data_IF_536444449628
#
_entry.id   IF_536444449628
#
_cell.length_a   1.000
_cell.length_b   1.000
_cell.length_c   1.000
_cell.angle_alpha   90.00
_cell.angle_beta   90.00
_cell.angle_gamma   90.00
#
_symmetry.space_group_name_H-M   'P 1'
#
loop_
_entity.id
_entity.type
_entity.pdbx_description
1 polymer ?
#
# COMPACT_ATOMS: atom_id res chain seq x y z
N UNK A 1 -7.17 26.82 17.07
CA UNK A 1 -7.62 26.07 15.85
C UNK A 1 -7.57 24.73 15.68
N UNK A 2 -8.47 24.05 15.71
CA UNK A 2 -8.51 22.33 16.16
C UNK A 2 -8.13 21.70 14.57
N UNK A 3 -6.96 21.03 14.10
CA UNK A 3 -6.43 20.95 13.27
C UNK A 3 -7.16 19.77 13.25
N UNK A 4 -8.53 19.44 11.75
CA UNK A 4 -8.70 18.16 11.77
C UNK A 4 -7.63 16.86 11.33
N UNK A 5 -7.87 15.95 11.63
CA UNK A 5 -6.75 14.97 11.53
C UNK A 5 -6.61 14.72 9.97
N UNK A 6 -5.41 14.63 9.18
CA UNK A 6 -5.41 14.36 7.61
C UNK A 6 -5.20 12.66 7.32
N UNK A 7 -6.41 12.16 7.12
CA UNK A 7 -6.25 10.83 6.76
C UNK A 7 -5.10 10.89 5.06
N UNK A 8 -4.70 9.55 5.86
CA UNK A 8 -3.53 8.67 4.20
C UNK A 8 -3.54 7.24 4.18
N UNK A 9 -3.64 7.10 2.65
CA UNK A 9 -3.40 5.56 2.67
C UNK A 9 -2.16 4.99 2.34
N UNK A 10 -1.37 4.04 2.92
CA UNK A 10 -0.20 4.54 2.48
C UNK A 10 0.11 2.25 2.12
N UNK A 11 0.99 2.77 0.99
CA UNK A 11 1.45 1.51 -0.06
C UNK A 11 1.76 0.02 1.00
N UNK A 12 1.35 -0.99 0.55
CA UNK A 12 1.20 -2.22 0.92
C UNK A 12 2.70 -2.78 1.23
N UNK A 13 3.99 -2.49 0.91
CA UNK A 13 5.15 -2.55 1.21
C UNK A 13 5.72 -1.20 2.70
N UNK A 14 5.05 -0.60 3.08
CA UNK A 14 5.41 0.33 4.17
C UNK A 14 4.98 -0.27 5.49
N UNK A 15 5.94 -0.61 6.35
CA UNK A 15 5.42 -0.84 7.88
C UNK A 15 4.79 -0.16 8.83
N UNK A 16 3.13 -0.47 9.48
CA UNK A 16 2.73 -0.02 9.96
C UNK A 16 2.32 -0.80 11.22
N UNK A 17 2.90 -0.80 12.38
CA UNK A 17 2.88 -1.08 13.31
C UNK A 17 1.37 -1.62 13.65
N UNK A 18 0.73 -3.08 13.77
CA UNK A 18 0.24 -4.46 13.90
C UNK A 18 -1.04 -4.28 13.18
N UNK A 19 -0.94 -3.32 11.67
CA UNK A 19 -1.33 -3.46 10.35
C UNK A 19 -0.33 -4.35 9.54
N UNK A 20 -0.98 -5.28 8.55
CA UNK A 20 -0.47 -6.09 8.08
C UNK A 20 -0.01 -5.24 6.91
N UNK A 21 1.96 -5.74 6.56
CA UNK A 21 2.79 -5.76 5.75
C UNK A 21 2.68 -6.52 4.50
N UNK A 22 2.48 -6.70 3.47
CA UNK A 22 1.72 -8.02 3.14
C UNK A 22 3.24 -7.98 1.46
N UNK A 23 3.16 -6.95 0.70
CA UNK A 23 3.86 -6.69 -0.15
C UNK A 23 2.84 -7.09 -1.48
N UNK A 24 1.42 -7.09 -1.45
CA UNK A 24 0.61 -7.55 -2.37
C UNK A 24 0.27 -9.17 -2.00
N UNK A 25 1.10 -9.88 -1.18
CA UNK A 25 1.22 -11.28 -1.44
C UNK A 25 0.40 -11.99 0.04
N UNK A 26 -0.40 -12.87 -0.61
CA UNK A 26 -1.00 -14.09 0.46
C UNK A 26 -0.18 -14.51 1.41
N UNK A 27 1.37 -15.20 1.17
CA UNK A 27 1.86 -15.51 1.97
C UNK A 27 2.44 -14.73 2.73
N UNK A 28 2.00 -13.16 2.87
CA UNK A 28 2.43 -12.44 3.75
C UNK A 28 0.96 -11.71 4.51
N UNK A 29 0.06 -12.27 4.36
CA UNK A 29 -1.58 -11.93 4.80
C UNK A 29 -1.24 -11.70 6.50
N UNK A 30 -0.91 -12.26 6.78
CA UNK A 30 -0.77 -12.39 8.51
C UNK A 30 0.25 -11.80 9.26
N UNK A 31 1.81 -11.27 8.41
CA UNK A 31 2.92 -10.61 8.35
C UNK A 31 2.77 -9.33 8.93
N UNK A 32 2.52 -9.06 10.40
CA UNK A 32 2.19 -7.76 11.18
C UNK A 32 3.33 -7.62 11.62
N UNK A 33 4.13 -6.11 11.49
CA UNK A 33 5.06 -5.65 12.06
C UNK A 33 5.18 -4.94 13.66
N UNK A 34 5.89 -5.11 14.02
CA UNK A 34 6.26 -4.73 15.69
C UNK A 34 5.97 -3.20 15.68
N UNK A 35 6.93 -2.74 14.77
CA UNK A 35 7.32 -1.30 14.63
C UNK A 35 6.74 -0.80 13.58
N UNK A 36 5.87 0.58 13.23
CA UNK A 36 5.89 1.33 12.38
C UNK A 36 7.27 1.39 11.74
N UNK A 37 7.34 1.69 10.30
CA UNK A 37 8.52 2.40 9.51
C UNK A 37 9.09 3.51 10.04
N UNK A 38 9.85 3.98 10.19
CA UNK A 38 10.58 5.77 10.24
C UNK A 38 9.49 6.74 9.68
N UNK A 39 9.51 6.74 8.66
CA UNK A 39 8.21 8.02 7.87
C UNK A 39 7.04 7.92 8.31
N UNK A 40 6.07 6.49 8.47
CA UNK A 40 5.13 6.55 9.19
C UNK A 40 5.17 7.08 10.47
N UNK A 41 6.04 6.84 11.79
CA UNK A 41 6.29 7.49 12.85
C UNK A 41 6.47 9.18 12.74
N UNK A 42 7.22 9.78 11.90
CA UNK A 42 7.20 10.95 11.20
C UNK A 42 5.28 11.57 11.00
N UNK A 43 5.35 10.96 10.56
CA UNK A 43 3.56 11.19 9.84
C UNK A 43 2.89 11.19 10.68
N UNK A 44 2.74 10.07 11.42
CA UNK A 44 1.68 10.21 13.46
C UNK A 44 1.82 11.47 14.08
N UNK A 45 3.38 11.52 14.24
CA UNK A 45 3.93 12.72 15.25
C UNK A 45 3.44 14.18 14.67
N UNK A 46 3.14 14.16 13.28
CA UNK A 46 3.07 15.56 12.59
C UNK A 46 1.59 15.69 12.10
N UNK A 47 0.22 14.81 12.95
CA UNK A 47 -0.79 14.71 12.93
C UNK A 47 -1.59 14.30 12.17
N UNK A 48 -1.07 13.26 11.40
CA UNK A 48 -1.67 12.37 10.35
C UNK A 48 -2.10 11.02 10.48
N UNK A 49 -2.91 9.98 10.00
CA UNK A 49 -3.58 9.22 10.47
C UNK A 49 -3.51 8.09 9.19
N UNK A 50 -3.24 7.03 9.28
CA UNK A 50 -2.90 5.58 8.18
C UNK A 50 -4.61 5.39 8.49
N UNK A 51 -5.51 5.39 7.59
CA UNK A 51 -6.82 4.83 7.57
C UNK A 51 -6.67 3.50 6.70
N UNK A 52 -5.60 2.86 5.80
CA UNK A 52 -5.21 1.52 5.25
C UNK A 52 -4.20 1.77 4.22
N UNK A 53 -4.22 0.35 3.80
CA UNK A 53 -3.08 -0.22 3.06
C UNK A 53 -3.70 0.56 1.41
N UNK A 54 -2.60 0.38 0.66
CA UNK A 54 -3.10 0.70 -0.90
C UNK A 54 -2.06 -0.46 -1.13
N UNK A 55 -3.08 -1.10 -2.46
CA UNK A 55 -2.56 -2.14 -3.37
C UNK A 55 -1.65 -1.76 -4.15
N UNK A 56 -0.51 -2.47 -4.73
CA UNK A 56 0.50 -2.70 -5.76
C UNK A 56 0.42 -3.58 -6.22
N UNK A 57 1.25 -3.30 -7.18
CA UNK A 57 2.28 -4.73 -7.69
C UNK A 57 2.56 -5.55 -7.06
N UNK A 58 2.25 -6.96 -6.91
CA UNK A 58 3.09 -7.53 -6.08
C UNK A 58 4.01 -8.00 -6.21
N UNK A 59 5.03 -8.04 -4.52
CA UNK A 59 6.57 -7.75 -4.62
C UNK A 59 7.22 -6.21 -5.42
N UNK A 60 6.57 -5.30 -5.12
CA UNK A 60 6.58 -4.23 -5.62
C UNK A 60 7.02 -4.43 -7.30
N UNK A 61 6.32 -5.11 -8.06
CA UNK A 61 6.72 -5.42 -9.52
C UNK A 61 7.85 -6.13 -8.88
N UNK A 62 8.86 -6.98 -8.62
CA UNK A 62 9.99 -7.77 -8.60
C UNK A 62 9.75 -9.08 -8.84
N UNK A 63 9.23 -9.44 -9.26
CA UNK A 63 8.43 -11.16 -9.04
C UNK A 63 8.65 -11.95 -10.50
N UNK A 64 8.38 -11.26 -11.70
CA UNK A 64 8.21 -11.92 -13.21
C UNK A 64 8.76 -11.25 -14.27
N UNK A 65 8.90 -11.76 -15.02
CA UNK A 65 9.53 -10.71 -16.01
C UNK A 65 8.28 -10.10 -17.31
N UNK A 66 6.74 -10.90 -16.66
CA UNK A 66 5.60 -10.94 -17.48
C UNK A 66 4.44 -10.31 -16.10
N UNK A 67 5.20 -9.41 -15.59
CA UNK A 67 4.14 -9.03 -14.36
C UNK A 67 3.26 -7.87 -14.99
N UNK A 68 2.00 -7.91 -14.42
CA UNK A 68 1.09 -6.76 -14.44
C UNK A 68 1.23 -6.13 -13.59
N UNK A 69 0.96 -4.74 -13.96
CA UNK A 69 1.22 -3.43 -13.29
C UNK A 69 0.08 -3.76 -12.26
N UNK A 70 -0.20 -3.49 -11.33
CA UNK A 70 -1.60 -3.19 -10.29
C UNK A 70 -1.81 -4.32 -9.98
N UNK A 71 -1.53 -5.85 -10.14
CA UNK A 71 -1.84 -6.58 -10.04
C UNK A 71 -1.45 -6.99 -8.65
N UNK A 72 -1.72 -7.84 -7.83
CA UNK A 72 -1.48 -8.56 -6.89
C UNK A 72 -2.33 -9.73 -6.05
N UNK A 73 -1.52 -10.98 -5.74
CA UNK A 73 -2.25 -11.74 -5.68
C UNK A 73 -3.60 -11.74 -4.32
N UNK A 74 -3.10 -10.79 -2.83
CA UNK A 74 -3.91 -10.43 -1.91
C UNK A 74 -4.79 -9.34 -2.61
N UNK A 75 -4.73 -7.99 -3.20
CA UNK A 75 -5.39 -7.29 -3.58
C UNK A 75 -5.84 -7.48 -4.83
N UNK A 76 -5.91 -8.43 -5.82
CA UNK A 76 -6.56 -8.42 -6.86
C UNK A 76 -5.93 -6.79 -8.31
N UNK A 77 -6.39 -6.69 -9.05
CA UNK A 77 -6.26 -5.62 -10.22
C UNK A 77 -6.45 -4.26 -9.83
N UNK A 78 -5.54 -3.29 -9.54
CA UNK A 78 -5.98 -1.81 -9.33
C UNK A 78 -6.23 -1.93 -10.58
N UNK A 79 -7.73 -0.58 -10.77
CA UNK A 79 -8.04 -0.11 -12.21
C UNK A 79 -7.89 1.21 -11.86
N UNK A 80 -7.43 1.68 -13.47
CA UNK A 80 -6.80 3.41 -13.58
C UNK A 80 -8.30 3.90 -13.38
N UNK A 81 -8.48 4.87 -12.66
CA UNK A 81 -9.55 5.99 -12.35
C UNK A 81 -10.18 6.36 -13.78
N UNK A 82 -9.34 6.76 -14.79
CA UNK A 82 -9.66 7.56 -15.59
C UNK A 82 -10.05 6.35 -16.88
N UNK A 83 -9.88 5.15 -16.40
CA UNK A 83 -10.60 4.16 -17.44
C UNK A 83 -10.49 2.56 -17.06
N UNK A 84 -11.04 1.98 -16.82
CA UNK A 84 -11.11 0.29 -16.81
C UNK A 84 -10.16 -0.16 -17.65
N UNK A 85 -10.01 0.20 -18.91
CA UNK A 85 -9.10 -0.62 -19.86
C UNK A 85 -7.91 -0.03 -20.35
N UNK A 86 -7.45 0.62 -18.74
CA UNK A 86 -6.22 1.44 -18.91
C UNK A 86 -5.51 0.50 -17.52
N UNK A 87 -4.17 0.69 -17.74
CA UNK A 87 -3.00 0.32 -16.63
C UNK A 87 -2.78 1.46 -15.80
N UNK A 88 -3.16 1.27 -14.37
CA UNK A 88 -2.99 1.70 -13.54
C UNK A 88 -1.40 2.23 -13.23
N UNK A 89 -0.35 1.45 -13.87
CA UNK A 89 0.95 1.70 -13.89
C UNK A 89 1.52 0.66 -12.69
N UNK A 90 2.69 1.33 -12.09
CA UNK A 90 3.15 0.36 -10.85
C UNK A 90 4.38 0.80 -10.16
N UNK A 91 5.07 0.41 -9.28
CA UNK A 91 4.51 -0.33 -8.66
C UNK A 91 3.34 -0.16 -7.62
N UNK A 92 3.52 1.58 -7.51
CA UNK A 92 2.48 2.03 -6.51
C UNK A 92 1.32 2.19 -7.19
N UNK A 93 0.79 1.15 -7.62
CA UNK A 93 -0.83 1.41 -8.59
C UNK A 93 -2.07 1.98 -7.55
N UNK A 94 -2.07 1.88 -6.26
CA UNK A 94 -3.16 2.48 -5.88
C UNK A 94 -3.12 3.52 -4.67
N UNK A 95 -1.96 3.60 -4.39
CA UNK A 95 -1.18 4.92 -4.04
C UNK A 95 -1.11 6.38 -5.07
#
# INVERSE_FOLDING_TARGET
MSLVPIALGVKDNIDIEGIPNTAGSIALQNNKPKKSAYLAKHLKNGGYYVVGKTNLSEWANFRSTHSVSGWSSLGGQTVNPYGVNRNPCGSSSGS
#
